data_IF_386617645069
#
_entry.id   IF_386617645069
#
_cell.length_a   1.000
_cell.length_b   1.000
_cell.length_c   1.000
_cell.angle_alpha   90.00
_cell.angle_beta   90.00
_cell.angle_gamma   90.00
#
_symmetry.space_group_name_H-M   'P 1'
#
loop_
_entity.id
_entity.type
_entity.pdbx_description
1 polymer ?
#
# COMPACT_ATOMS: atom_id res chain seq x y z
N UNK A 1 5.91 -21.90 16.03
CA UNK A 1 4.41 -22.12 16.29
C UNK A 1 3.59 -21.02 16.00
N UNK A 2 3.11 -21.52 14.99
CA UNK A 2 2.01 -19.97 13.71
C UNK A 2 0.64 -20.49 14.86
N UNK A 3 -0.10 -19.52 14.74
CA UNK A 3 -1.46 -19.51 14.44
C UNK A 3 -2.14 -19.60 13.37
N UNK A 4 -2.41 -20.96 12.66
CA UNK A 4 -3.57 -20.91 11.51
C UNK A 4 -4.89 -21.13 11.97
N UNK A 5 -5.81 -20.17 11.79
CA UNK A 5 -7.06 -20.41 12.27
C UNK A 5 -8.07 -19.98 10.85
N UNK A 6 -8.35 -21.21 10.66
CA UNK A 6 -9.49 -21.36 9.66
C UNK A 6 -10.46 -22.21 10.43
N UNK A 7 -11.83 -21.24 10.03
CA UNK A 7 -11.99 -19.82 9.60
C UNK A 7 -11.43 -19.17 10.38
N UNK A 8 -11.55 -17.54 10.04
CA UNK A 8 -10.90 -16.51 10.40
C UNK A 8 -12.23 -16.16 10.89
N UNK A 9 -12.06 -15.96 11.85
CA UNK A 9 -13.54 -15.46 13.00
C UNK A 9 -13.09 -14.53 13.90
N UNK A 10 -13.76 -13.50 14.54
CA UNK A 10 -13.36 -12.31 15.57
C UNK A 10 -12.96 -13.11 17.00
N UNK A 11 -13.20 -14.58 17.21
CA UNK A 11 -12.90 -15.51 18.60
C UNK A 11 -10.98 -15.57 17.87
N UNK A 12 -10.67 -15.83 17.32
CA UNK A 12 -9.78 -16.28 16.39
C UNK A 12 -8.55 -15.19 16.27
N UNK A 13 -9.04 -14.23 16.14
CA UNK A 13 -8.45 -12.72 15.91
C UNK A 13 -7.96 -12.46 17.14
N UNK A 14 -8.97 -11.99 18.44
CA UNK A 14 -9.35 -12.00 19.80
C UNK A 14 -8.06 -13.04 20.66
N UNK A 15 -7.98 -13.89 19.95
CA UNK A 15 -7.01 -14.88 20.58
C UNK A 15 -5.33 -15.01 20.12
N UNK A 16 -5.12 -14.90 18.94
CA UNK A 16 -4.44 -14.62 18.18
C UNK A 16 -3.59 -12.80 18.87
N UNK A 17 -4.28 -12.33 19.32
CA UNK A 17 -3.48 -10.64 20.00
C UNK A 17 -3.47 -10.83 21.20
N UNK A 18 -4.76 -11.88 22.49
CA UNK A 18 -4.75 -11.53 23.56
C UNK A 18 -4.07 -12.94 24.48
N UNK A 19 -4.33 -13.62 23.80
CA UNK A 19 -3.58 -15.02 23.72
C UNK A 19 -2.17 -15.77 23.71
N UNK A 20 -2.37 -15.55 22.46
CA UNK A 20 -1.16 -16.14 21.55
C UNK A 20 0.38 -14.82 21.74
N UNK A 21 -0.43 -13.99 21.60
CA UNK A 21 1.26 -12.41 20.87
C UNK A 21 1.36 -12.45 22.54
N UNK A 22 0.60 -12.57 23.60
CA UNK A 22 1.22 -12.34 25.00
C UNK A 22 1.88 -12.72 25.20
N UNK A 23 2.73 -13.86 25.11
CA UNK A 23 3.94 -14.53 25.21
C UNK A 23 5.02 -13.93 24.74
N UNK A 24 4.77 -13.32 23.63
CA UNK A 24 5.53 -13.00 22.60
C UNK A 24 6.16 -11.47 22.75
N UNK A 25 5.49 -11.02 23.03
CA UNK A 25 5.47 -9.25 23.10
C UNK A 25 5.89 -8.72 24.49
N UNK A 26 6.10 -7.01 24.73
CA UNK A 26 6.20 -6.31 25.77
C UNK A 26 7.51 -5.31 25.41
N UNK A 27 7.46 -4.81 26.80
CA UNK A 27 7.93 -3.03 26.64
C UNK A 27 9.54 -3.45 25.75
N UNK A 28 9.94 -4.30 25.07
CA UNK A 28 11.21 -4.23 24.29
C UNK A 28 10.88 -4.96 22.84
N UNK A 29 9.73 -5.54 23.28
CA UNK A 29 9.10 -6.78 22.08
C UNK A 29 7.95 -6.24 21.48
N UNK A 30 8.12 -5.15 20.21
CA UNK A 30 7.13 -4.79 19.52
C UNK A 30 5.99 -5.44 19.33
N UNK A 31 4.50 -5.33 19.15
CA UNK A 31 4.10 -5.98 18.32
C UNK A 31 4.20 -5.12 16.94
N UNK A 32 3.74 -6.50 15.29
CA UNK A 32 3.22 -5.92 14.32
C UNK A 32 2.04 -6.80 14.41
N UNK A 33 0.58 -6.03 13.50
CA UNK A 33 0.07 -6.16 12.91
C UNK A 33 -0.13 -5.88 11.79
N UNK A 34 -0.76 -7.26 10.90
CA UNK A 34 -1.02 -6.48 9.50
C UNK A 34 -2.33 -7.44 8.71
N UNK A 35 -3.28 -6.68 8.54
CA UNK A 35 -5.15 -7.00 8.29
C UNK A 35 -5.06 -6.57 6.92
N UNK A 36 -5.42 -7.10 5.85
CA UNK A 36 -5.76 -7.21 4.58
C UNK A 36 -6.42 -8.06 3.91
N UNK A 37 -7.71 -7.14 3.67
CA UNK A 37 -8.83 -7.84 3.86
C UNK A 37 -9.97 -6.55 2.43
N UNK A 38 -11.36 -7.06 2.46
CA UNK A 38 -12.28 -6.11 2.15
C UNK A 38 -12.47 -5.27 3.85
N UNK A 39 -13.23 -4.02 3.30
CA UNK A 39 -13.83 -3.28 4.72
C UNK A 39 -14.22 -2.39 4.21
N UNK A 40 -15.41 -1.77 5.08
CA UNK A 40 -16.44 -0.97 5.14
C UNK A 40 -15.95 0.03 6.01
N UNK A 41 -16.86 1.16 6.38
CA UNK A 41 -16.85 2.44 8.06
C UNK A 41 -17.34 1.99 8.81
N UNK A 42 -15.88 1.35 9.40
CA UNK A 42 -15.56 0.99 11.38
C UNK A 42 -16.20 -0.77 11.21
N UNK A 43 -15.51 -1.47 9.62
CA UNK A 43 -15.36 -2.50 10.14
C UNK A 43 -14.39 -3.33 8.96
N UNK A 44 -13.67 -4.55 9.39
CA UNK A 44 -12.89 -5.18 8.51
C UNK A 44 -12.71 -7.00 7.98
N UNK A 45 -13.26 -7.17 7.35
CA UNK A 45 -13.51 -8.34 7.15
C UNK A 45 -12.70 -9.08 7.43
N UNK A 46 -12.84 -10.33 8.02
CA UNK A 46 -11.78 -12.01 8.78
C UNK A 46 -12.37 -12.94 7.06
N UNK A 47 -13.22 -13.12 7.56
CA UNK A 47 -13.50 -14.39 6.08
C UNK A 47 -14.73 -14.23 5.58
N UNK A 48 -14.45 -13.48 4.47
CA UNK A 48 -15.51 -12.53 3.62
C UNK A 48 -16.39 -11.72 4.81
N UNK A 49 -17.24 -10.41 4.32
CA UNK A 49 -17.74 -9.57 4.68
C UNK A 49 -19.40 -10.04 5.48
N UNK A 50 -19.16 -11.46 5.48
CA UNK A 50 -21.07 -11.72 5.88
C UNK A 50 -21.15 -11.15 7.45
N UNK A 51 -22.55 -11.48 8.23
CA UNK A 51 -22.85 -11.49 9.39
C UNK A 51 -21.71 -11.64 10.46
N UNK A 52 -21.41 -11.52 11.06
CA UNK A 52 -20.76 -11.91 12.64
C UNK A 52 -19.22 -12.75 12.02
N UNK A 53 -18.22 -12.36 10.79
CA UNK A 53 -16.74 -12.90 10.09
C UNK A 53 -16.13 -11.25 10.04
N UNK A 54 -16.68 -10.49 10.75
CA UNK A 54 -15.79 -8.98 10.56
C UNK A 54 -15.68 -8.31 12.17
N UNK A 55 -14.81 -7.56 12.09
CA UNK A 55 -13.77 -6.52 13.43
C UNK A 55 -14.36 -5.39 13.07
N UNK A 56 -14.93 -4.49 14.38
CA UNK A 56 -14.96 -3.25 14.27
C UNK A 56 -13.72 -2.37 15.01
N UNK A 57 -13.41 -1.04 14.62
CA UNK A 57 -12.04 -0.50 15.62
C UNK A 57 -12.19 -0.83 17.37
N UNK A 58 -13.63 -0.49 17.62
CA UNK A 58 -14.20 -0.88 19.20
C UNK A 58 -12.96 -2.85 19.48
N UNK A 59 -13.94 -3.22 18.84
CA UNK A 59 -13.31 -4.56 18.92
C UNK A 59 -11.74 -4.58 19.35
N UNK A 60 -10.73 -4.45 18.32
CA UNK A 60 -9.70 -4.34 18.08
C UNK A 60 -8.80 -3.75 18.70
N UNK A 61 -9.09 -2.10 19.62
CA UNK A 61 -8.72 -1.31 20.07
C UNK A 61 -8.82 -2.00 21.68
N UNK A 62 -9.61 -2.80 21.62
CA UNK A 62 -9.85 -3.26 23.41
C UNK A 62 -9.08 -4.94 23.29
N UNK A 63 -9.00 -5.30 22.62
CA UNK A 63 -7.81 -6.39 22.20
C UNK A 63 -6.82 -6.42 22.09
N UNK A 64 -5.79 -4.96 22.19
CA UNK A 64 -5.15 -4.60 21.70
C UNK A 64 -4.60 -3.74 23.21
N UNK A 65 -5.94 -3.33 23.70
CA UNK A 65 -5.32 -2.34 25.39
C UNK A 65 -5.33 -3.13 26.17
N UNK A 66 -5.89 -4.63 26.02
CA UNK A 66 -5.79 -5.38 27.26
C UNK A 66 -4.60 -6.75 26.94
N UNK A 67 -3.83 -6.28 25.88
CA UNK A 67 -2.25 -6.76 25.67
C UNK A 67 -1.62 -6.18 26.00
N UNK A 68 -1.91 -4.54 25.65
CA UNK A 68 -0.54 -3.44 26.32
C UNK A 68 -0.64 -3.95 28.19
N UNK A 69 -1.67 -4.14 28.14
CA UNK A 69 -2.20 -3.60 30.01
C UNK A 69 -1.46 -5.10 30.40
N UNK A 70 -1.20 -6.24 29.94
CA UNK A 70 -1.22 -7.58 30.50
C UNK A 70 0.57 -7.79 29.92
N UNK A 71 0.82 -7.31 29.07
CA UNK A 71 2.22 -7.70 28.97
C UNK A 71 3.22 -6.62 28.95
N UNK A 72 2.75 -5.25 29.28
CA UNK A 72 3.16 -3.96 28.92
C UNK A 72 4.14 -3.40 27.51
N UNK A 73 3.60 -4.14 26.68
CA UNK A 73 4.34 -3.79 25.67
C UNK A 73 3.53 -2.15 24.98
N UNK A 74 4.70 -1.71 24.88
CA UNK A 74 4.84 -0.10 24.58
C UNK A 74 5.12 -0.03 22.88
N UNK A 75 5.13 -0.79 21.90
CA UNK A 75 5.38 -0.56 20.68
C UNK A 75 4.90 -1.09 20.21
N UNK A 76 3.47 -1.13 19.36
CA UNK A 76 2.33 -1.46 18.75
C UNK A 76 2.12 -0.76 17.62
N UNK A 77 2.37 -1.52 16.54
CA UNK A 77 1.72 -1.24 15.13
C UNK A 77 1.13 -1.93 14.28
N UNK A 78 -0.14 -1.16 14.20
CA UNK A 78 -1.54 -1.86 12.81
C UNK A 78 -1.30 -1.20 11.95
N UNK A 79 -1.13 -2.10 10.77
CA UNK A 79 -1.00 -1.73 9.23
C UNK A 79 -2.38 -2.59 8.35
N UNK A 80 -3.53 -1.76 8.08
CA UNK A 80 -4.50 -1.66 7.64
C UNK A 80 -4.82 -1.95 5.80
N UNK A 81 -4.81 -2.57 4.57
CA UNK A 81 -4.62 -2.99 3.87
C UNK A 81 -6.56 -3.41 3.56
N UNK A 82 -7.36 -2.17 3.32
CA UNK A 82 -8.70 -2.35 3.36
C UNK A 82 -9.58 -1.02 2.52
N UNK A 83 -10.71 -1.26 1.92
CA UNK A 83 -11.80 0.05 1.97
C UNK A 83 -11.53 0.49 2.71
N UNK A 84 -12.43 1.73 3.16
CA UNK A 84 -12.55 2.95 4.18
C UNK A 84 -11.92 2.25 5.40
N UNK A 85 -10.86 2.21 5.64
CA UNK A 85 -9.54 1.79 6.59
C UNK A 85 -9.08 2.77 7.50
N UNK A 86 -9.26 4.02 6.64
CA UNK A 86 -8.86 5.46 7.67
C UNK A 86 -9.86 5.87 8.74
N UNK A 87 -11.10 4.89 8.68
CA UNK A 87 -12.12 4.67 9.31
C UNK A 87 -11.74 4.26 11.05
N UNK A 88 -10.46 3.33 10.83
CA UNK A 88 -10.01 2.53 12.25
C UNK A 88 -9.36 3.84 13.01
N UNK A 89 -8.77 5.06 12.10
CA UNK A 89 -8.46 5.94 12.90
C UNK A 89 -9.37 7.11 13.66
N UNK A 90 -10.06 7.40 12.21
CA UNK A 90 -10.21 9.05 12.22
C UNK A 90 -11.90 9.26 13.16
N UNK A 91 -11.28 10.40 13.93
CA UNK A 91 -12.76 10.40 15.03
C UNK A 91 -12.68 11.92 15.93
N UNK A 92 -13.65 12.50 15.77
CA UNK A 92 -13.83 13.87 15.71
C UNK A 92 -13.53 13.94 17.14
N UNK A 93 -13.51 13.23 18.22
CA UNK A 93 -13.07 13.39 19.73
C UNK A 93 -12.28 11.90 19.80
N UNK A 94 -10.59 12.16 20.30
CA UNK A 94 -9.92 11.67 20.31
C UNK A 94 -10.29 10.56 21.66
N UNK A 95 -10.34 10.39 22.50
CA UNK A 95 -11.08 10.14 23.52
C UNK A 95 -12.60 8.67 23.20
N UNK A 96 -12.85 8.79 21.87
CA UNK A 96 -13.92 8.18 21.03
C UNK A 96 -12.92 6.30 21.37
N UNK A 97 -13.37 5.38 21.66
CA UNK A 97 -12.84 4.04 21.72
C UNK A 97 -13.19 3.60 20.51
N UNK A 98 -14.30 3.78 19.84
CA UNK A 98 -14.34 3.20 18.34
C UNK A 98 -13.16 3.99 17.54
N UNK A 99 -11.99 4.19 18.30
CA UNK A 99 -10.89 3.96 17.44
C UNK A 99 -9.71 3.35 17.91
N UNK A 100 -8.94 2.81 17.05
CA UNK A 100 -7.78 2.29 17.15
C UNK A 100 -6.43 3.19 17.87
N UNK A 101 -6.37 4.49 17.69
CA UNK A 101 -5.69 5.95 18.25
C UNK A 101 -5.51 5.85 19.69
N UNK A 102 -4.32 5.83 20.01
CA UNK A 102 -3.67 6.17 21.38
C UNK A 102 -2.12 5.71 21.31
N UNK A 103 -1.57 7.22 22.27
CA UNK A 103 -0.33 7.06 22.51
C UNK A 103 0.57 5.78 22.61
N UNK A 104 1.35 5.34 21.63
CA UNK A 104 2.60 4.16 21.51
C UNK A 104 2.06 3.50 20.85
N UNK A 105 1.15 4.12 20.05
CA UNK A 105 0.07 2.78 18.82
C UNK A 105 1.02 3.88 17.67
N UNK A 106 1.32 3.09 16.41
CA UNK A 106 1.63 3.32 15.06
C UNK A 106 0.53 2.77 13.95
N UNK A 107 -0.25 3.49 13.65
CA UNK A 107 -1.59 3.26 12.69
C UNK A 107 -1.70 3.66 11.81
N UNK A 108 -1.73 2.65 10.62
CA UNK A 108 -1.40 2.55 9.60
C UNK A 108 -2.40 2.50 8.29
N UNK A 109 -3.18 3.01 7.68
CA UNK A 109 -4.58 2.86 6.75
C UNK A 109 -3.70 3.15 5.48
N UNK A 110 -4.22 1.97 4.20
CA UNK A 110 -4.44 1.97 2.97
C UNK A 110 -4.93 3.14 1.87
N UNK A 111 -6.18 3.44 2.79
CA UNK A 111 -7.12 4.18 2.74
C UNK A 111 -7.32 5.38 3.77
N UNK A 112 -8.10 6.74 3.35
CA UNK A 112 -8.79 7.32 4.35
C UNK A 112 -10.43 6.57 4.50
N UNK A 113 -11.05 7.15 5.13
CA UNK A 113 -12.46 6.76 6.36
C UNK A 113 -13.18 7.21 4.75
N UNK A 114 -13.06 7.30 3.73
CA UNK A 114 -14.28 7.95 2.34
C UNK A 114 -13.58 7.09 1.19
N UNK A 115 -11.93 6.51 1.45
CA UNK A 115 -11.40 6.11 -0.11
C UNK A 115 -11.62 4.59 -0.27
N UNK A 116 -11.15 3.98 -1.30
CA UNK A 116 -11.04 2.64 -1.74
C UNK A 116 -9.64 2.22 -1.15
N UNK A 117 -10.03 1.19 -1.35
CA UNK A 117 -8.02 0.25 -1.46
C UNK A 117 -8.38 -0.47 -2.49
N UNK A 118 -7.25 -0.42 -3.40
CA UNK A 118 -6.68 -1.04 -5.12
C UNK A 118 -6.33 -2.50 -5.00
N UNK A 119 -6.53 -3.50 -5.38
CA UNK A 119 -5.48 -4.64 -5.82
C UNK A 119 -4.58 -4.08 -7.36
N UNK A 120 -3.04 -4.89 -6.60
CA UNK A 120 -2.25 -4.72 -7.59
C UNK A 120 -1.79 -6.01 -8.38
N UNK A 121 -1.51 -6.24 -9.20
CA UNK A 121 -1.12 -7.96 -10.15
C UNK A 121 -0.90 -8.83 -9.11
N UNK A 122 -0.17 -8.20 -8.06
CA UNK A 122 0.39 -8.96 -7.02
C UNK A 122 0.16 -8.95 -5.26
N UNK A 123 -0.39 -8.00 -5.18
CA UNK A 123 -1.50 -7.83 -3.77
C UNK A 123 -2.01 -6.52 -4.20
N UNK A 124 -1.54 -5.21 -3.41
CA UNK A 124 -2.29 -3.89 -3.16
C UNK A 124 -1.16 -2.69 -3.56
N UNK A 125 -1.53 -2.20 -4.10
CA UNK A 125 -0.88 -1.03 -4.81
C UNK A 125 -0.28 -0.23 -3.38
N UNK A 126 -0.69 0.14 -2.26
CA UNK A 126 -0.16 0.71 -0.68
C UNK A 126 0.72 -0.21 -0.34
N UNK A 127 0.39 -1.75 -0.04
CA UNK A 127 1.20 -2.71 0.63
C UNK A 127 2.50 -2.63 0.08
N UNK A 128 2.16 -3.52 -1.29
CA UNK A 128 3.40 -3.89 -2.40
C UNK A 128 4.53 -2.65 -2.60
N UNK A 129 4.28 -1.53 -2.73
CA UNK A 129 4.87 -0.35 -2.29
C UNK A 129 5.62 0.03 -0.09
N UNK A 130 4.83 -0.16 0.17
CA UNK A 130 5.04 -0.20 2.01
C UNK A 130 6.06 -1.66 1.96
N UNK A 131 5.89 -2.60 1.96
CA UNK A 131 7.02 -3.74 1.96
C UNK A 131 7.60 -3.87 1.16
N UNK A 132 7.78 -3.04 0.38
CA UNK A 132 9.37 -3.10 -0.81
C UNK A 132 9.97 -2.18 -0.10
N UNK A 133 9.64 -1.33 0.70
CA UNK A 133 10.43 -0.06 1.72
C UNK A 133 11.01 -0.63 2.91
N UNK A 134 10.02 -1.58 3.45
CA UNK A 134 10.44 -2.25 4.54
C UNK A 134 11.40 -3.13 4.59
N UNK A 135 11.48 -3.56 3.23
CA UNK A 135 12.57 -4.75 2.75
C UNK A 135 13.92 -4.12 2.71
N UNK A 136 13.96 -2.66 2.62
CA UNK A 136 14.94 -1.74 2.18
C UNK A 136 15.53 -0.63 3.83
N UNK A 137 14.44 -1.66 4.86
CA UNK A 137 14.95 -1.32 6.26
C UNK A 137 14.85 -0.20 6.82
N UNK A 138 14.19 0.33 6.03
CA UNK A 138 13.49 2.27 6.29
C UNK A 138 12.66 1.91 7.22
N UNK A 139 12.72 3.32 7.92
CA UNK A 139 11.42 3.30 9.01
C UNK A 139 10.15 3.16 8.72
N UNK A 140 9.34 3.32 9.42
CA UNK A 140 7.73 3.45 9.05
C UNK A 140 7.23 4.33 8.95
N UNK A 141 7.60 5.69 9.09
CA UNK A 141 7.25 6.72 8.19
C UNK A 141 7.39 6.96 7.20
N UNK A 142 8.85 6.60 6.65
CA UNK A 142 9.43 6.77 5.24
C UNK A 142 8.55 5.94 4.27
N UNK A 143 8.09 4.85 5.26
CA UNK A 143 7.28 4.06 4.09
C UNK A 143 6.38 3.78 3.58
N UNK A 144 5.46 4.56 4.92
CA UNK A 144 4.42 5.37 4.56
C UNK A 144 4.15 6.25 3.28
N UNK A 145 4.92 7.43 3.65
CA UNK A 145 5.56 8.24 2.07
C UNK A 145 5.33 7.58 1.08
N UNK A 146 6.27 6.53 1.43
CA UNK A 146 6.69 6.33 -0.03
C UNK A 146 5.53 5.57 -0.69
N UNK A 147 4.59 4.31 0.03
CA UNK A 147 3.57 3.62 -0.18
C UNK A 147 2.80 4.57 -0.31
N UNK A 148 2.33 6.21 0.20
CA UNK A 148 1.66 7.05 -0.68
C UNK A 148 1.51 7.66 -1.59
N UNK A 149 3.09 7.71 -2.11
CA UNK A 149 3.42 8.41 -2.99
C UNK A 149 3.28 7.68 -4.37
N UNK A 150 4.00 6.23 -4.08
CA UNK A 150 3.59 5.44 -4.98
C UNK A 150 1.94 5.09 -5.31
N UNK A 151 1.08 5.39 -4.56
CA UNK A 151 -0.24 5.45 -4.29
C UNK A 151 -0.62 6.31 -5.60
N UNK A 152 -0.13 7.47 -5.21
CA UNK A 152 -0.49 8.73 -5.84
C UNK A 152 -0.13 8.62 -7.26
N UNK A 153 1.09 8.13 -7.54
CA UNK A 153 1.58 7.75 -8.99
C UNK A 153 0.80 6.95 -9.97
N UNK A 154 -0.22 6.21 -9.61
CA UNK A 154 -1.16 5.70 -10.00
C UNK A 154 -2.54 6.46 -10.34
N UNK A 155 -2.28 7.83 -9.79
CA UNK A 155 -3.53 8.75 -10.31
C UNK A 155 -5.52 8.11 -9.76
N UNK A 156 -5.23 7.31 -8.88
CA UNK A 156 -6.37 6.82 -8.52
C UNK A 156 -6.93 7.30 -7.49
N UNK A 157 -8.13 6.92 -6.54
CA UNK A 157 -9.09 7.81 -5.52
C UNK A 157 -8.37 7.10 -4.56
N UNK A 158 -7.06 6.75 -3.84
CA UNK A 158 -7.24 6.28 -2.66
C UNK A 158 -5.85 7.38 -1.62
N UNK A 159 -6.43 6.96 -0.73
CA UNK A 159 -5.62 8.44 0.62
C UNK A 159 -5.08 7.72 1.61
N UNK A 160 -3.85 6.91 1.57
CA UNK A 160 -3.41 6.16 2.81
C UNK A 160 -3.18 7.20 3.68
N UNK A 161 -3.77 6.94 5.27
CA UNK A 161 -3.45 7.80 6.18
C UNK A 161 -2.71 7.07 7.35
N UNK A 162 -1.94 8.18 8.10
CA UNK A 162 -1.59 7.35 9.77
C UNK A 162 -2.06 7.77 11.05
N UNK A 163 -1.42 7.56 11.80
CA UNK A 163 -2.04 8.35 13.25
C UNK A 163 -0.75 7.75 14.04
N UNK A 164 0.23 8.39 14.79
CA UNK A 164 1.18 8.02 15.54
C UNK A 164 1.29 8.85 16.96
N UNK A 165 0.60 9.70 17.30
CA UNK A 165 0.10 10.41 18.30
C UNK A 165 -1.14 10.54 18.93
N UNK A 166 -1.98 9.41 18.55
CA UNK A 166 -2.98 9.24 19.21
C UNK A 166 -3.95 10.32 19.29
N UNK A 167 -4.31 11.00 18.41
CA UNK A 167 -5.30 12.43 18.87
C UNK A 167 -6.74 11.81 17.64
N UNK A 168 -6.15 10.95 16.80
CA UNK A 168 -7.39 10.25 15.71
C UNK A 168 -7.41 11.07 14.47
N UNK A 169 -6.58 11.91 14.08
CA UNK A 169 -6.65 13.19 13.42
C UNK A 169 -5.23 12.56 12.32
N UNK A 170 -5.10 12.16 10.68
CA UNK A 170 -4.13 12.27 10.15
C UNK A 170 -3.99 14.09 9.87
N UNK A 171 -2.79 13.86 9.92
CA UNK A 171 -2.24 15.54 10.15
C UNK A 171 -0.73 15.54 9.89
N UNK A 172 -0.24 17.09 10.05
CA UNK A 172 1.10 17.09 9.83
C UNK A 172 1.91 16.94 10.99
N UNK A 173 1.20 16.78 12.18
CA UNK A 173 1.25 16.07 13.81
C UNK A 173 2.06 14.72 13.34
N UNK A 174 1.84 13.97 12.74
CA UNK A 174 1.73 12.26 12.19
C UNK A 174 3.52 12.27 11.89
N UNK A 175 3.88 11.23 12.59
CA UNK A 175 5.38 10.01 11.58
C UNK A 175 6.78 10.44 12.63
N UNK A 176 6.22 11.45 13.85
CA UNK A 176 7.43 11.23 14.52
C UNK A 176 7.50 9.82 15.57
N UNK A 177 6.68 9.21 15.67
CA UNK A 177 6.56 8.40 16.70
C UNK A 177 7.11 7.02 15.70
N UNK A 178 6.58 6.97 14.36
CA UNK A 178 6.41 5.79 13.27
C UNK A 178 7.87 6.19 12.86
N UNK A 179 8.59 7.27 12.37
CA UNK A 179 10.48 7.25 12.04
C UNK A 179 11.09 6.29 13.03
N UNK A 180 10.74 6.42 14.28
CA UNK A 180 11.49 5.93 15.13
C UNK A 180 10.94 4.09 15.07
N UNK A 181 10.55 3.33 14.46
CA UNK A 181 9.77 2.16 13.85
C UNK A 181 10.78 1.36 13.14
N UNK A 182 10.90 0.28 13.72
CA UNK A 182 11.53 -0.47 11.86
C UNK A 182 10.75 -2.49 12.05
N UNK A 183 10.49 -2.73 11.06
CA UNK A 183 10.00 -4.09 11.42
C UNK A 183 11.07 -5.11 11.05
N UNK A 184 11.75 -4.84 10.52
CA UNK A 184 13.10 -5.57 9.99
C UNK A 184 14.10 -4.18 9.92
N UNK A 185 15.69 -4.97 9.71
CA UNK A 185 16.85 -4.54 9.60
C UNK A 185 17.62 -5.34 8.75
N UNK A 186 17.91 -5.33 7.13
CA UNK A 186 18.42 -6.69 6.85
C UNK A 186 19.94 -5.90 6.28
N UNK A 187 20.89 -6.50 6.01
CA UNK A 187 22.13 -6.24 5.90
C UNK A 187 21.87 -6.34 3.79
N UNK A 188 22.46 -5.00 3.22
CA UNK A 188 22.60 -5.09 2.07
C UNK A 188 21.06 -5.01 1.09
N UNK A 189 20.28 -5.38 1.90
CA UNK A 189 18.97 -4.72 1.09
C UNK A 189 19.06 -3.81 -0.16
N UNK A 190 19.05 -3.78 -1.64
CA UNK A 190 18.66 -3.00 -2.05
C UNK A 190 17.80 -3.38 -3.44
N UNK A 191 16.91 -2.69 -3.15
CA UNK A 191 15.73 -2.85 -4.20
C UNK A 191 16.03 -2.80 -5.83
N UNK A 192 15.39 -2.94 -6.98
CA UNK A 192 15.51 -2.53 -8.19
C UNK A 192 14.79 -1.22 -8.16
N UNK A 193 15.21 0.32 -9.14
CA UNK A 193 15.11 1.23 -9.42
C UNK A 193 14.83 1.42 -11.12
N UNK A 194 13.85 2.38 -11.03
CA UNK A 194 13.28 2.90 -12.15
C UNK A 194 14.19 4.19 -13.00
N UNK A 195 14.84 3.91 -13.36
CA UNK A 195 15.91 5.41 -13.51
C UNK A 195 15.32 6.43 -14.64
N UNK A 196 14.56 5.84 -15.48
CA UNK A 196 13.77 6.79 -16.60
C UNK A 196 12.34 5.34 -17.05
N UNK A 197 11.66 6.09 -17.83
CA UNK A 197 10.21 5.69 -18.01
C UNK A 197 9.57 6.09 -19.09
N UNK A 198 8.86 5.82 -20.10
CA UNK A 198 7.79 6.90 -21.31
C UNK A 198 7.66 6.35 -22.14
N UNK A 199 7.08 7.25 -23.08
CA UNK A 199 6.28 6.51 -24.84
C UNK A 199 7.35 7.23 -25.76
N UNK A 200 7.58 6.37 -26.91
CA UNK A 200 8.08 6.50 -28.01
C UNK A 200 6.86 6.19 -28.98
N UNK A 201 6.31 7.47 -29.70
CA UNK A 201 5.45 7.30 -30.82
C UNK A 201 6.30 6.83 -31.50
N UNK A 202 5.59 6.03 -32.43
CA UNK A 202 5.99 5.06 -33.97
C UNK A 202 5.40 5.66 -35.04
N UNK A 203 3.99 5.28 -34.92
CA UNK A 203 3.05 5.70 -36.06
C UNK A 203 1.94 5.84 -35.52
N UNK A 204 0.88 7.07 -35.54
CA UNK A 204 -0.86 6.90 -35.13
C UNK A 204 -0.76 6.90 -33.84
N UNK A 205 -1.83 5.41 -33.82
CA UNK A 205 -1.92 4.95 -32.55
C UNK A 205 -0.84 3.56 -31.68
N UNK A 206 0.13 3.62 -32.73
CA UNK A 206 0.81 2.70 -32.00
C UNK A 206 2.07 3.18 -31.50
N UNK A 207 2.59 3.16 -30.28
CA UNK A 207 3.29 3.59 -29.32
C UNK A 207 4.58 2.43 -28.56
N UNK A 208 6.05 2.92 -28.50
CA UNK A 208 6.80 2.08 -27.67
C UNK A 208 7.14 2.59 -26.65
N UNK A 209 6.49 1.34 -25.17
CA UNK A 209 6.70 2.17 -24.27
C UNK A 209 7.91 1.66 -23.38
N UNK A 210 9.03 2.05 -22.60
CA UNK A 210 10.40 1.69 -22.21
C UNK A 210 9.78 1.61 -20.71
N UNK A 211 10.94 1.33 -19.85
CA UNK A 211 11.62 1.33 -18.37
C UNK A 211 13.45 1.12 -18.63
N UNK A 212 14.03 1.75 -18.25
CA UNK A 212 15.42 1.73 -17.80
C UNK A 212 14.95 1.61 -16.39
N UNK A 213 15.60 0.33 -16.12
CA UNK A 213 15.80 -0.57 -14.37
C UNK A 213 16.93 -0.83 -13.97
N UNK A 214 17.76 -0.37 -13.15
CA UNK A 214 19.01 -0.95 -12.34
C UNK A 214 18.05 -1.88 -11.25
N UNK A 215 18.78 -2.40 -11.60
CA UNK A 215 19.03 -4.18 -10.51
C UNK A 215 19.14 -3.53 -9.12
N UNK A 216 18.95 -4.23 -8.32
CA UNK A 216 19.36 -4.33 -6.51
C UNK A 216 19.81 -5.67 -6.26
N UNK A 217 19.96 -5.87 -5.29
CA UNK A 217 20.95 -7.31 -5.12
C UNK A 217 20.20 -8.00 -5.06
N UNK A 218 19.03 -8.69 -6.04
CA UNK A 218 18.66 -9.27 -6.68
C UNK A 218 18.10 -9.27 -8.30
N UNK A 219 18.17 -10.04 -9.35
CA UNK A 219 17.42 -9.97 -10.11
C UNK A 219 16.47 -9.29 -10.90
N UNK A 220 15.94 -8.06 -11.59
CA UNK A 220 14.75 -8.27 -12.64
C UNK A 220 14.25 -9.71 -12.78
N UNK A 221 12.93 -9.51 -12.17
CA UNK A 221 12.04 -10.67 -12.43
C UNK A 221 10.85 -10.38 -13.79
N UNK A 222 10.24 -8.94 -13.28
CA UNK A 222 9.44 -8.63 -14.03
C UNK A 222 9.11 -7.28 -14.29
N UNK A 223 9.24 -6.53 -15.80
CA UNK A 223 9.02 -5.38 -15.96
C UNK A 223 7.53 -5.28 -16.66
N UNK A 224 6.59 -4.31 -16.21
CA UNK A 224 5.47 -3.88 -16.63
C UNK A 224 5.10 -2.92 -16.73
N UNK A 225 4.24 -2.65 -17.21
CA UNK A 225 2.84 -0.81 -17.43
C UNK A 225 1.91 -1.05 -17.21
N UNK A 226 0.59 -0.43 -17.01
CA UNK A 226 -0.27 -0.31 -16.56
C UNK A 226 -0.74 1.26 -17.18
N UNK A 227 -1.61 0.38 -18.15
CA UNK A 227 -2.31 1.88 -19.70
C UNK A 227 -3.78 2.13 -19.31
N UNK A 228 -4.00 3.18 -18.42
CA UNK A 228 -4.89 3.84 -18.53
C UNK A 228 -5.61 4.89 -19.61
N UNK A 229 -6.62 4.55 -20.50
CA UNK A 229 -7.15 5.42 -21.51
C UNK A 229 -7.51 6.73 -20.72
N UNK A 230 -7.80 7.73 -21.47
CA UNK A 230 -8.29 8.83 -21.39
C UNK A 230 -9.63 8.55 -21.07
N UNK A 231 -10.28 7.73 -21.44
CA UNK A 231 -12.38 7.28 -20.96
C UNK A 231 -12.49 6.49 -19.80
N UNK A 232 -10.87 6.47 -18.98
CA UNK A 232 -10.67 5.32 -17.23
C UNK A 232 -11.56 6.02 -16.51
N UNK A 233 -12.44 5.47 -15.89
CA UNK A 233 -13.07 5.55 -14.87
C UNK A 233 -13.10 4.57 -13.54
N UNK A 234 -12.73 5.09 -12.50
CA UNK A 234 -12.91 4.00 -11.45
C UNK A 234 -13.91 3.25 -11.09
N UNK A 235 -14.21 2.06 -10.64
CA UNK A 235 -15.39 1.76 -10.79
C UNK A 235 -15.67 1.72 -9.03
N UNK A 236 -16.99 2.32 -9.29
CA UNK A 236 -17.50 2.88 -8.45
C UNK A 236 -18.47 1.58 -7.43
N UNK A 237 -18.22 1.43 -6.33
CA UNK A 237 -18.47 0.72 -5.40
C UNK A 237 -19.97 -0.33 -5.87
N UNK A 238 -19.57 -1.53 -6.03
CA UNK A 238 -20.47 -2.66 -5.77
C UNK A 238 -20.58 -2.83 -4.56
N UNK A 239 -21.78 -2.81 -3.83
CA UNK A 239 -21.59 -2.82 -2.57
C UNK A 239 -21.67 -4.44 -1.96
N UNK A 240 -21.18 -5.54 -2.79
CA UNK A 240 -20.69 -6.65 -2.66
C UNK A 240 -19.29 -7.13 -3.37
N UNK A 241 -18.70 -6.23 -3.87
CA UNK A 241 -16.91 -5.97 -4.20
C UNK A 241 -16.24 -5.32 -3.64
N UNK A 242 -15.72 -5.29 -2.49
CA UNK A 242 -15.08 -4.22 -1.69
C UNK A 242 -13.73 -4.26 -2.13
N UNK A 243 -12.89 -4.76 -2.66
CA UNK A 243 -11.41 -4.32 -3.25
C UNK A 243 -11.65 -4.80 -5.00
N UNK A 244 -11.53 -2.89 -4.92
CA UNK A 244 -11.54 -3.15 -6.47
C UNK A 244 -10.40 -3.05 -7.63
N UNK A 245 -10.51 -4.25 -8.51
CA UNK A 245 -9.59 -4.30 -9.34
C UNK A 245 -10.14 -3.46 -10.51
N UNK A 246 -9.06 -2.44 -10.72
CA UNK A 246 -9.37 -1.78 -11.70
C UNK A 246 -9.48 -2.01 -13.32
N UNK A 247 -9.24 -3.33 -13.95
CA UNK A 247 -9.05 -3.95 -14.76
C UNK A 247 -8.72 -3.56 -16.29
N UNK A 248 -7.11 -2.25 -15.63
CA UNK A 248 -6.57 -1.44 -16.23
C UNK A 248 -5.70 -2.44 -17.34
N UNK A 249 -5.65 -2.43 -18.62
CA UNK A 249 -4.63 -2.96 -19.28
C UNK A 249 -3.23 -2.96 -19.17
N UNK A 250 -2.37 -3.85 -18.86
CA UNK A 250 -1.34 -4.74 -18.46
C UNK A 250 -0.28 -4.67 -19.28
N UNK A 251 1.10 -4.10 -19.56
CA UNK A 251 1.67 -4.96 -20.81
C UNK A 251 3.00 -5.64 -20.16
N UNK A 252 3.48 -6.19 -20.70
CA UNK A 252 4.74 -6.97 -20.33
C UNK A 252 5.75 -6.37 -20.62
N UNK A 253 7.13 -5.22 -20.40
CA UNK A 253 8.25 -4.97 -21.00
C UNK A 253 9.49 -6.25 -21.02
N UNK A 254 10.12 -6.30 -21.81
CA UNK A 254 11.16 -7.66 -22.51
C UNK A 254 12.64 -6.59 -22.79
N UNK A 255 13.58 -6.57 -22.11
CA UNK A 255 15.16 -6.52 -22.46
C UNK A 255 15.51 -7.28 -23.43
N UNK A 256 15.64 -7.63 -24.19
CA UNK A 256 15.84 -8.22 -25.14
C UNK A 256 17.46 -8.51 -25.38
N UNK A 257 18.08 -7.59 -25.55
CA UNK A 257 19.61 -7.13 -25.73
C UNK A 257 20.36 -6.90 -24.43
N UNK A 258 19.46 -6.90 -22.79
CA UNK A 258 19.92 -7.26 -21.80
C UNK A 258 20.96 -6.36 -21.37
N UNK A 259 20.61 -5.11 -22.00
CA UNK A 259 21.43 -3.55 -21.61
C UNK A 259 20.27 -2.60 -20.19
N UNK A 260 19.27 -3.46 -19.61
CA UNK A 260 18.04 -2.56 -18.61
C UNK A 260 17.20 -1.97 -19.15
N UNK A 261 17.12 -1.71 -20.84
CA UNK A 261 16.24 -0.90 -21.12
C UNK A 261 15.14 -2.23 -21.48
N UNK A 262 13.55 -2.01 -20.39
CA UNK A 262 13.10 -2.74 -21.58
C UNK A 262 11.59 -2.35 -21.51
N UNK A 263 11.21 -3.10 -22.56
CA UNK A 263 10.04 -2.20 -24.05
C UNK A 263 9.02 -3.32 -24.21
N UNK A 264 8.42 -2.61 -24.90
CA UNK A 264 7.21 -3.05 -24.95
C UNK A 264 6.17 -2.29 -26.66
N UNK A 265 6.13 -2.64 -27.51
CA UNK A 265 5.51 -1.83 -28.52
C UNK A 265 3.90 -2.41 -28.91
N UNK A 266 3.37 -1.66 -28.62
CA UNK A 266 1.63 -1.83 -28.33
C UNK A 266 1.08 -1.08 -29.63
N UNK A 267 1.02 -2.33 -30.32
CA UNK A 267 0.52 -1.76 -31.68
C UNK A 267 -1.17 -1.60 -31.64
N UNK A 268 -1.25 -0.50 -32.22
CA UNK A 268 -2.97 -0.18 -32.11
C UNK A 268 -3.30 -0.24 -30.52
N UNK A 269 -2.52 0.61 -29.67
CA UNK A 269 -3.06 0.26 -27.96
C UNK A 269 -3.52 1.93 -28.04
N UNK A 270 -3.07 3.06 -28.74
CA UNK A 270 -3.19 4.17 -28.22
C UNK A 270 -4.19 4.88 -29.17
N UNK A 271 -5.38 4.13 -28.86
CA UNK A 271 -7.00 4.53 -29.87
C UNK A 271 -7.97 5.30 -29.53
N UNK A 272 -7.86 6.13 -28.56
CA UNK A 272 -8.67 6.89 -28.10
C UNK A 272 -8.15 8.36 -27.67
N UNK A 273 -8.84 9.24 -28.42
CA UNK A 273 -8.08 10.75 -28.67
C UNK A 273 -7.63 11.51 -27.38
N UNK A 274 -6.37 11.78 -27.29
CA UNK A 274 -5.65 12.88 -26.17
C UNK A 274 -6.19 13.90 -26.27
N UNK A 275 -6.50 14.79 -25.58
CA UNK A 275 -6.74 16.49 -25.28
C UNK A 275 -5.71 16.91 -24.37
N UNK A 276 -5.83 18.21 -23.58
CA UNK A 276 -4.80 18.77 -22.36
C UNK A 276 -5.83 18.35 -21.38
N UNK A 277 -7.08 17.92 -21.39
CA UNK A 277 -7.76 17.35 -20.01
C UNK A 277 -7.94 16.03 -19.96
N UNK A 278 -7.50 14.81 -21.21
CA UNK A 278 -7.77 13.62 -21.09
C UNK A 278 -6.19 13.26 -21.58
N UNK A 279 -5.23 12.69 -21.32
CA UNK A 279 -4.30 11.74 -21.76
C UNK A 279 -4.35 10.56 -21.47
N UNK A 280 -3.63 9.55 -22.00
CA UNK A 280 -3.55 8.29 -21.58
C UNK A 280 -2.30 8.48 -19.87
N UNK A 281 -2.55 7.85 -18.97
CA UNK A 281 -2.01 7.55 -17.98
C UNK A 281 -1.22 6.24 -18.20
N UNK A 282 -0.20 6.39 -18.22
CA UNK A 282 0.99 5.40 -17.70
C UNK A 282 1.88 5.37 -16.64
N UNK A 283 1.36 3.92 -15.93
CA UNK A 283 2.56 3.56 -14.50
C UNK A 283 3.38 2.12 -14.85
N UNK A 284 4.59 2.29 -14.93
CA UNK A 284 5.65 1.74 -14.95
C UNK A 284 5.82 0.99 -13.28
N UNK A 285 6.14 -0.20 -13.49
CA UNK A 285 6.52 -1.09 -12.49
C UNK A 285 7.71 -2.38 -12.98
N UNK A 286 8.65 -2.12 -11.82
CA UNK A 286 9.65 -3.11 -11.52
C UNK A 286 9.60 -3.84 -10.55
N UNK A 287 10.03 -5.49 -10.44
CA UNK A 287 9.97 -6.26 -9.45
C UNK A 287 11.29 -7.55 -9.88
N UNK A 288 11.96 -7.51 -8.75
CA UNK A 288 13.40 -8.42 -8.76
C UNK A 288 12.49 -9.67 -8.19
N UNK A 289 13.35 -11.08 -8.41
CA UNK A 289 13.35 -12.41 -8.51
C UNK A 289 12.53 -12.54 -6.46
N UNK A 290 13.02 -11.68 -5.50
CA UNK A 290 12.44 -11.98 -3.99
C UNK A 290 10.76 -11.04 -4.18
N UNK A 291 10.13 -10.69 -4.95
CA UNK A 291 9.19 -9.76 -5.14
C UNK A 291 9.13 -8.67 -4.70
N UNK A 292 10.45 -7.87 -4.62
CA UNK A 292 10.63 -6.42 -3.78
C UNK A 292 10.40 -5.88 -5.02
N UNK A 293 9.13 -4.66 -5.02
CA UNK A 293 9.27 -3.62 -6.23
C UNK A 293 10.01 -2.27 -6.24
N UNK A 294 10.24 -1.61 -7.35
CA UNK A 294 10.86 -0.19 -7.15
C UNK A 294 9.68 0.44 -7.29
N UNK A 295 9.99 1.83 -6.80
CA UNK A 295 9.31 3.13 -6.38
C UNK A 295 8.69 3.05 -8.23
N UNK A 296 6.97 2.83 -8.26
CA UNK A 296 6.94 2.94 -9.63
C UNK A 296 7.03 4.52 -10.46
N UNK A 297 6.85 4.87 -11.29
CA UNK A 297 7.29 6.15 -12.23
C UNK A 297 5.87 6.19 -13.27
N UNK A 298 5.14 7.17 -13.19
CA UNK A 298 4.09 7.32 -14.01
C UNK A 298 4.57 8.50 -15.40
N UNK A 299 3.98 8.16 -16.06
CA UNK A 299 3.95 9.17 -17.31
C UNK A 299 2.37 9.42 -17.90
N UNK A 300 2.00 11.00 -18.06
CA UNK A 300 1.18 11.37 -18.01
C UNK A 300 0.70 11.94 -19.40
N UNK A 301 1.48 12.20 -20.08
CA UNK A 301 1.19 13.46 -21.88
C UNK A 301 1.58 14.48 -20.26
N UNK A 302 1.27 15.80 -21.77
CA UNK A 302 1.22 17.08 -21.37
C UNK A 302 2.46 18.23 -20.32
N UNK A 303 3.51 17.03 -20.79
CA UNK A 303 5.07 17.76 -20.01
C UNK A 303 4.84 17.79 -18.44
N UNK A 304 6.15 17.36 -17.88
CA UNK A 304 5.99 17.31 -16.57
C UNK A 304 5.32 17.81 -15.86
N UNK A 305 4.01 17.05 -15.38
CA UNK A 305 3.69 16.58 -14.15
C UNK A 305 4.66 16.60 -13.21
N UNK A 306 5.90 17.09 -12.42
CA UNK A 306 5.94 16.64 -11.61
C UNK A 306 5.39 16.28 -10.55
N UNK A 307 5.29 14.92 -10.41
CA UNK A 307 4.50 14.64 -9.05
C UNK A 307 6.29 14.29 -8.20
N UNK A 308 6.33 15.73 -7.45
CA UNK A 308 7.77 15.08 -6.72
C UNK A 308 7.39 14.19 -5.85
N UNK A 309 8.05 12.97 -5.80
CA UNK A 309 8.44 12.48 -4.44
C UNK A 309 8.78 13.07 -3.40
N UNK A 310 8.66 12.78 -2.01
CA UNK A 310 10.12 13.38 -1.39
C UNK A 310 10.92 12.72 -0.99
N UNK A 311 12.13 13.35 -1.26
CA UNK A 311 13.65 12.98 -1.12
C UNK A 311 13.53 12.33 0.07
N UNK A 312 13.20 10.98 0.09
CA UNK A 312 13.59 10.54 1.18
C UNK A 312 15.42 10.48 1.50
N UNK A 313 15.74 11.11 2.85
CA UNK A 313 17.00 11.08 2.81
C UNK A 313 17.42 10.15 3.96
N UNK A 314 18.05 9.23 3.88
CA UNK A 314 18.78 8.14 4.43
C UNK A 314 19.28 8.41 5.70
#
# INVERSE_FOLDING_TARGET
DDVDATPATPAAAENALVTWAAGKVGPEKPLFVYLADHGFVDKFCLDGCGNGVSITPAQLNGWLTQLETTTGVDQVTVVLEACLSGSFISRTDPTDLNSLSKPGRVIITSTSDATNAYASAQGAYFSDAFFSCIADSLDLNSCFQEARAAVATTGVNQAPQMDDNGDALFTNGDGTVAQTRFVTRFFASLRPHITSSGTIEQSGVTRTLFATVEEGAQKIDVVWAAVYPPSFTEPIDAVDNPTLNLAVPTVKLEDSDGNGRYEFTYVNGFTEPETEEAHYRLVFYAQDKNAIHAVPKGDFGGGMRNIYLPIVSK
#
